data_IF_935765306112
#
_entry.id   IF_935765306112
#
_cell.length_a   1.000
_cell.length_b   1.000
_cell.length_c   1.000
_cell.angle_alpha   90.00
_cell.angle_beta   90.00
_cell.angle_gamma   90.00
#
_symmetry.space_group_name_H-M   'P 1'
#
loop_
_entity.id
_entity.type
_entity.pdbx_description
1 polymer ?
2 polymer ?
3 non-polymer ?
4 non-polymer ?
5 water ?
#
# COMPACT_ATOMS: atom_id res chain seq x y z
N UNK A 1 -11.76 -3.61 9.92
CA UNK A 1 -11.18 -4.88 10.32
C UNK A 1 -9.66 -4.89 10.14
N UNK A 2 -9.14 -3.88 9.45
CA UNK A 2 -7.72 -3.78 9.21
C UNK A 2 -7.21 -4.83 8.25
N UNK A 3 -7.96 -5.06 7.17
CA UNK A 3 -7.59 -6.04 6.15
C UNK A 3 -6.74 -5.39 5.07
N UNK A 4 -5.58 -5.99 4.78
CA UNK A 4 -4.76 -5.57 3.65
C UNK A 4 -5.13 -6.42 2.44
N UNK A 5 -5.55 -5.76 1.37
CA UNK A 5 -5.83 -6.44 0.12
C UNK A 5 -5.22 -5.63 -1.02
N UNK A 6 -4.07 -6.09 -1.50
CA UNK A 6 -3.25 -5.29 -2.40
C UNK A 6 -2.94 -6.05 -3.68
N UNK A 7 -2.51 -5.32 -4.70
CA UNK A 7 -2.35 -5.89 -6.04
C UNK A 7 -1.14 -6.83 -6.14
N UNK A 8 -0.27 -6.78 -5.13
CA UNK A 8 0.88 -7.68 -5.04
C UNK A 8 0.53 -9.09 -4.56
N UNK A 9 -0.68 -9.26 -4.02
CA UNK A 9 -1.11 -10.51 -3.38
C UNK A 9 -0.14 -10.99 -2.29
N UNK A 10 0.51 -10.05 -1.62
CA UNK A 10 1.41 -10.33 -0.50
C UNK A 10 0.97 -9.44 0.65
N UNK A 11 -0.10 -9.84 1.31
CA UNK A 11 -0.87 -8.90 2.13
C UNK A 11 -0.45 -8.85 3.60
N UNK A 12 0.84 -8.64 3.83
CA UNK A 12 1.31 -8.35 5.18
C UNK A 12 1.75 -6.89 5.24
N UNK A 13 1.88 -6.35 6.45
CA UNK A 13 2.15 -4.92 6.62
C UNK A 13 3.59 -4.56 6.23
N UNK A 14 3.74 -3.63 5.28
CA UNK A 14 5.08 -3.22 4.84
C UNK A 14 5.49 -1.90 5.49
N UNK A 15 4.64 -1.39 6.38
CA UNK A 15 4.96 -0.16 7.11
C UNK A 15 4.38 1.13 6.55
N UNK A 16 3.75 1.08 5.38
CA UNK A 16 3.13 2.29 4.83
C UNK A 16 1.94 1.91 3.97
N UNK A 17 0.76 1.96 4.59
CA UNK A 17 -0.45 1.54 3.90
C UNK A 17 -1.47 2.67 3.80
N UNK A 18 -2.38 2.51 2.85
CA UNK A 18 -3.39 3.51 2.53
C UNK A 18 -4.74 2.80 2.40
N UNK A 19 -5.79 3.43 2.92
CA UNK A 19 -7.09 2.78 2.99
C UNK A 19 -8.02 3.22 1.88
N UNK A 20 -8.57 2.25 1.16
CA UNK A 20 -9.54 2.54 0.12
C UNK A 20 -10.77 3.25 0.67
N UNK A 21 -11.14 4.36 0.04
CA UNK A 21 -12.31 5.13 0.47
C UNK A 21 -13.62 4.35 0.40
N UNK A 22 -13.67 3.31 -0.43
CA UNK A 22 -14.93 2.60 -0.63
C UNK A 22 -15.02 1.28 0.14
N UNK A 23 -14.12 0.34 -0.15
CA UNK A 23 -14.20 -0.98 0.47
C UNK A 23 -13.51 -1.03 1.84
N UNK A 24 -12.72 0.00 2.14
CA UNK A 24 -12.03 0.15 3.42
C UNK A 24 -10.94 -0.89 3.70
N UNK A 25 -10.59 -1.67 2.68
CA UNK A 25 -9.41 -2.52 2.76
C UNK A 25 -8.19 -1.67 2.48
N UNK A 26 -7.03 -2.13 2.94
CA UNK A 26 -5.81 -1.35 2.87
C UNK A 26 -4.88 -1.87 1.79
N UNK A 27 -4.13 -0.96 1.17
CA UNK A 27 -3.11 -1.34 0.19
C UNK A 27 -1.75 -0.81 0.62
N UNK A 28 -0.68 -1.43 0.12
CA UNK A 28 0.66 -0.84 0.27
C UNK A 28 0.74 0.40 -0.61
N UNK A 29 1.06 1.54 -0.03
CA UNK A 29 1.15 2.76 -0.82
C UNK A 29 2.16 2.61 -1.96
N UNK A 30 3.29 1.96 -1.68
CA UNK A 30 4.34 1.86 -2.69
C UNK A 30 3.89 1.03 -3.91
N UNK A 31 3.00 0.07 -3.69
CA UNK A 31 2.49 -0.73 -4.79
C UNK A 31 1.69 0.11 -5.78
N UNK A 32 1.14 1.21 -5.28
CA UNK A 32 0.35 2.12 -6.10
C UNK A 32 1.16 3.35 -6.52
N UNK A 33 2.47 3.30 -6.29
CA UNK A 33 3.37 4.36 -6.73
C UNK A 33 3.34 5.58 -5.82
N UNK A 34 2.74 5.41 -4.64
CA UNK A 34 2.68 6.46 -3.64
C UNK A 34 3.87 6.29 -2.69
N UNK A 35 4.92 7.10 -2.88
CA UNK A 35 6.20 6.90 -2.19
C UNK A 35 6.24 7.50 -0.79
N UNK A 36 5.43 8.53 -0.56
CA UNK A 36 5.33 9.15 0.75
C UNK A 36 3.93 9.72 0.90
N UNK A 37 3.63 10.27 2.08
CA UNK A 37 2.27 10.72 2.36
C UNK A 37 1.90 11.87 1.44
N UNK A 38 2.90 12.66 1.06
CA UNK A 38 2.67 13.77 0.16
C UNK A 38 2.16 13.37 -1.22
N UNK A 39 2.45 12.14 -1.62
CA UNK A 39 1.98 11.63 -2.91
C UNK A 39 0.59 11.02 -2.82
N UNK A 40 0.01 11.02 -1.63
CA UNK A 40 -1.33 10.46 -1.47
C UNK A 40 -2.37 11.54 -1.75
N UNK A 41 -3.31 11.25 -2.66
CA UNK A 41 -4.35 12.23 -2.98
C UNK A 41 -5.42 12.31 -1.91
N UNK A 42 -6.18 13.41 -1.92
CA UNK A 42 -7.33 13.57 -1.03
C UNK A 42 -8.27 12.38 -1.10
N UNK A 43 -8.65 12.02 -2.33
CA UNK A 43 -9.55 10.90 -2.57
C UNK A 43 -8.75 9.73 -3.13
N UNK A 44 -9.03 8.53 -2.63
CA UNK A 44 -8.28 7.35 -3.05
C UNK A 44 -9.17 6.11 -3.08
N UNK A 45 -9.16 5.42 -4.22
CA UNK A 45 -9.83 4.12 -4.38
C UNK A 45 -8.82 3.06 -4.81
N UNK A 46 -8.97 1.85 -4.28
CA UNK A 46 -8.12 0.75 -4.70
C UNK A 46 -8.47 0.28 -6.12
N UNK A 47 -7.62 -0.57 -6.68
CA UNK A 47 -7.78 -1.08 -8.04
C UNK A 47 -8.99 -1.99 -8.22
N UNK A 48 -9.43 -2.64 -7.14
CA UNK A 48 -10.64 -3.44 -7.20
C UNK A 48 -11.88 -2.57 -7.30
N UNK A 49 -11.91 -1.48 -6.54
CA UNK A 49 -13.06 -0.58 -6.54
C UNK A 49 -13.06 0.31 -7.78
N UNK A 50 -11.88 0.61 -8.30
CA UNK A 50 -11.79 1.43 -9.51
C UNK A 50 -10.55 1.03 -10.30
N UNK A 51 -10.73 0.14 -11.29
CA UNK A 51 -9.59 -0.29 -12.11
C UNK A 51 -8.84 0.91 -12.66
N UNK A 52 -7.52 0.85 -12.54
CA UNK A 52 -6.64 1.93 -12.95
C UNK A 52 -5.45 1.33 -13.66
N UNK A 53 -4.72 2.15 -14.39
CA UNK A 53 -3.42 1.76 -14.91
C UNK A 53 -2.44 1.70 -13.74
N UNK A 54 -1.93 0.50 -13.45
CA UNK A 54 -0.99 0.33 -12.35
C UNK A 54 -0.13 -0.90 -12.62
N UNK A 55 1.16 -0.81 -12.29
CA UNK A 55 2.12 -1.85 -12.64
C UNK A 55 2.08 -2.97 -11.61
N UNK A 56 1.26 -3.97 -11.87
CA UNK A 56 1.05 -5.06 -10.92
C UNK A 56 2.32 -5.90 -10.74
N UNK A 57 3.04 -6.16 -11.83
CA UNK A 57 4.27 -6.93 -11.72
C UNK A 57 5.34 -6.23 -10.88
N UNK A 58 5.42 -4.91 -11.00
CA UNK A 58 6.38 -4.16 -10.21
C UNK A 58 6.02 -4.22 -8.72
N UNK A 59 4.73 -4.11 -8.43
CA UNK A 59 4.25 -4.19 -7.06
C UNK A 59 4.64 -5.53 -6.45
N UNK A 60 4.38 -6.61 -7.16
CA UNK A 60 4.75 -7.94 -6.66
C UNK A 60 6.26 -8.04 -6.46
N UNK A 61 7.03 -7.49 -7.39
CA UNK A 61 8.48 -7.54 -7.31
C UNK A 61 8.99 -6.86 -6.05
N UNK A 62 8.48 -5.66 -5.77
CA UNK A 62 8.91 -4.89 -4.62
C UNK A 62 8.56 -5.58 -3.31
N UNK A 63 7.33 -6.07 -3.19
CA UNK A 63 6.91 -6.71 -1.96
C UNK A 63 7.61 -8.05 -1.75
N UNK A 64 7.79 -8.80 -2.83
CA UNK A 64 8.44 -10.10 -2.71
C UNK A 64 9.90 -9.90 -2.30
N UNK A 65 10.54 -8.86 -2.82
CA UNK A 65 11.91 -8.55 -2.41
C UNK A 65 11.98 -8.19 -0.91
N UNK A 66 11.04 -7.37 -0.43
CA UNK A 66 11.01 -7.04 1.00
C UNK A 66 10.94 -8.31 1.85
N UNK A 67 10.06 -9.22 1.46
CA UNK A 67 9.88 -10.46 2.18
C UNK A 67 11.12 -11.32 2.08
N UNK A 68 11.72 -11.39 0.90
CA UNK A 68 12.88 -12.25 0.69
C UNK A 68 14.13 -11.81 1.44
N UNK A 69 14.22 -10.54 1.82
CA UNK A 69 15.41 -10.08 2.54
C UNK A 69 15.20 -9.82 4.03
N UNK A 70 13.99 -10.03 4.54
CA UNK A 70 13.76 -9.76 5.95
C UNK A 70 14.38 -10.84 6.84
N UNK B 1 -6.06 11.07 1.75
CA UNK B 1 -6.61 9.76 2.08
C UNK B 1 -6.24 9.39 3.51
N UNK B 2 -6.74 8.26 3.98
CA UNK B 2 -6.37 7.72 5.29
C UNK B 2 -5.16 6.81 5.17
N UNK B 3 -4.13 7.08 5.97
CA UNK B 3 -2.89 6.31 5.90
C UNK B 3 -2.40 5.79 7.25
N UNK B 4 -1.57 4.75 7.20
CA UNK B 4 -0.83 4.26 8.35
C UNK B 4 0.63 4.20 7.94
N UNK B 5 1.52 4.76 8.74
CA UNK B 5 2.94 4.67 8.44
C UNK B 5 3.74 4.43 9.70
N UNK B 6 4.56 3.38 9.67
CA UNK B 6 5.36 3.02 10.83
C UNK B 6 6.80 3.45 10.64
N UNK B 7 7.28 4.26 11.58
CA UNK B 7 8.65 4.73 11.58
C UNK B 7 9.48 3.88 12.52
N UNK B 8 10.64 3.44 12.05
CA UNK B 8 11.55 2.65 12.86
C UNK B 8 12.86 3.40 13.07
N UNK B 9 13.14 3.74 14.33
CA UNK B 9 14.32 4.52 14.67
C UNK B 9 15.11 3.87 15.80
N UNK B 10 16.43 3.81 15.66
CA UNK B 10 17.30 3.34 16.75
C UNK B 10 18.07 4.53 17.32
N UNK B 11 17.84 4.80 18.61
CA UNK B 11 18.14 6.10 19.23
C UNK B 11 17.69 7.25 18.33
X LIG C 1 -11.48 -0.69 -2.57
X LIG D 1 1.13 -4.42 -2.30
X LIG E 1 -4.57 -9.47 -2.71
X LIG F 1 4.18 1.04 1.07
#
# INVERSE_FOLDING_TARGET
>A
MGIITCICDLNDDDGFTIQCDHCNRWQHAICYGIKDIGMAPDDYLCNSCDPREVDINLARKIQQERINVK
>B
ARTKQTARKST
>C hetero
1 ZN ZN
>D hetero
1 ZN ZN
>E hetero
1 NA NA
>F hetero
1 NA NA
#
